data_IF_332087958294
#
_entry.id   IF_332087958294
#
_cell.length_a   1.000
_cell.length_b   1.000
_cell.length_c   1.000
_cell.angle_alpha   90.00
_cell.angle_beta   90.00
_cell.angle_gamma   90.00
#
_symmetry.space_group_name_H-M   'P 1'
#
loop_
_entity.id
_entity.type
_entity.pdbx_description
1 polymer ?
#
# COMPACT_ATOMS: atom_id res chain seq x y z
N UNK A 1 -41.12 -64.82 -16.10
CA UNK A 1 -41.58 -63.98 -16.53
C UNK A 1 -41.11 -63.35 -15.06
N UNK A 2 -41.71 -63.38 -14.48
CA UNK A 2 -41.51 -63.30 -12.78
C UNK A 2 -39.96 -62.66 -11.84
N UNK A 3 -38.86 -64.18 -12.50
CA UNK A 3 -37.14 -64.01 -12.37
C UNK A 3 -36.30 -62.56 -13.02
N UNK A 4 -37.09 -62.69 -14.47
CA UNK A 4 -36.51 -61.52 -15.44
C UNK A 4 -37.07 -59.65 -14.21
N UNK A 5 -38.16 -59.80 -13.82
CA UNK A 5 -38.98 -58.57 -12.79
C UNK A 5 -38.06 -58.39 -11.83
N UNK A 6 -37.63 -59.89 -10.99
CA UNK A 6 -36.84 -59.47 -10.31
C UNK A 6 -35.49 -59.07 -10.23
N UNK A 7 -34.46 -59.64 -11.24
CA UNK A 7 -33.03 -59.46 -11.74
C UNK A 7 -33.13 -57.15 -12.24
N UNK A 8 -34.27 -57.24 -12.72
CA UNK A 8 -34.92 -55.73 -12.95
C UNK A 8 -34.35 -55.01 -12.09
N UNK A 9 -35.42 -55.31 -10.73
CA UNK A 9 -35.98 -54.75 -9.87
C UNK A 9 -34.32 -54.66 -8.93
N UNK A 10 -33.20 -55.65 -8.79
CA UNK A 10 -32.13 -55.67 -8.34
C UNK A 10 -31.15 -54.78 -8.67
N UNK A 11 -31.24 -54.76 -10.33
CA UNK A 11 -30.35 -54.10 -10.88
C UNK A 11 -30.28 -52.38 -10.77
N UNK A 12 -32.26 -52.26 -11.23
CA UNK A 12 -32.34 -50.46 -10.87
C UNK A 12 -32.32 -49.87 -9.21
N UNK A 13 -32.26 -51.16 -7.99
CA UNK A 13 -32.10 -50.71 -6.88
C UNK A 13 -30.35 -50.25 -6.40
N UNK A 14 -30.23 -51.46 -7.24
CA UNK A 14 -28.13 -51.17 -7.12
C UNK A 14 -28.17 -49.73 -7.93
N UNK A 15 -28.51 -49.22 -9.14
CA UNK A 15 -27.78 -48.52 -9.93
C UNK A 15 -28.28 -46.89 -8.81
N UNK A 16 -29.24 -47.22 -7.93
CA UNK A 16 -29.67 -45.98 -6.91
C UNK A 16 -29.22 -46.11 -6.27
N UNK A 17 -28.66 -46.87 -5.36
CA UNK A 17 -27.62 -46.99 -4.08
C UNK A 17 -26.21 -46.59 -5.12
N UNK A 18 -25.62 -46.89 -5.78
CA UNK A 18 -24.27 -46.45 -6.21
C UNK A 18 -24.35 -44.91 -6.45
N UNK A 19 -25.50 -44.28 -6.99
CA UNK A 19 -25.63 -42.85 -7.41
C UNK A 19 -25.99 -41.81 -6.06
N UNK A 20 -26.59 -42.47 -4.95
CA UNK A 20 -26.14 -42.27 -3.53
C UNK A 20 -24.84 -42.26 -3.10
N UNK A 21 -24.15 -43.39 -2.92
CA UNK A 21 -22.83 -43.12 -2.23
C UNK A 21 -21.85 -41.69 -2.99
N UNK A 22 -22.11 -41.84 -4.47
CA UNK A 22 -21.47 -40.98 -5.46
C UNK A 22 -21.55 -39.58 -5.00
N UNK A 23 -23.22 -39.00 -4.61
CA UNK A 23 -23.13 -37.60 -4.40
C UNK A 23 -22.49 -37.39 -3.30
N UNK A 24 -22.60 -38.79 -1.84
CA UNK A 24 -22.20 -38.08 -0.76
C UNK A 24 -20.80 -38.32 -1.17
N UNK A 25 -20.20 -38.61 -1.64
CA UNK A 25 -18.70 -38.58 -2.06
C UNK A 25 -18.28 -37.42 -1.96
N UNK A 26 -19.08 -36.87 -3.68
CA UNK A 26 -19.08 -35.25 -3.79
C UNK A 26 -19.78 -34.25 -2.66
N UNK A 27 -20.39 -34.56 -2.23
CA UNK A 27 -20.95 -33.66 -1.21
C UNK A 27 -20.00 -33.46 -0.12
N UNK A 28 -19.34 -34.55 0.34
CA UNK A 28 -18.17 -34.20 1.33
C UNK A 28 -16.47 -33.54 0.65
N UNK A 29 -16.53 -33.62 -0.40
CA UNK A 29 -15.34 -33.12 -1.10
C UNK A 29 -15.72 -31.73 -1.66
N UNK A 30 -17.09 -31.29 -1.83
CA UNK A 30 -17.47 -30.21 -1.78
C UNK A 30 -17.68 -29.30 -0.59
N UNK A 31 -17.67 -30.19 0.64
CA UNK A 31 -17.58 -29.30 1.43
C UNK A 31 -15.94 -29.35 2.06
N UNK A 32 -15.68 -30.16 1.79
CA UNK A 32 -13.50 -29.28 1.98
C UNK A 32 -13.36 -28.60 1.41
N UNK A 33 -13.86 -28.22 0.00
CA UNK A 33 -13.49 -27.31 -0.98
C UNK A 33 -14.02 -25.85 -0.39
N UNK A 34 -15.33 -25.93 0.64
CA UNK A 34 -15.77 -24.64 0.50
C UNK A 34 -14.74 -24.26 1.90
N UNK A 35 -15.11 -25.15 2.73
CA UNK A 35 -14.08 -24.92 3.95
C UNK A 35 -12.64 -24.48 3.41
N UNK A 36 -12.00 -24.68 2.70
CA UNK A 36 -10.40 -24.29 2.21
C UNK A 36 -10.99 -23.10 1.74
N UNK A 37 -12.13 -22.73 1.26
CA UNK A 37 -12.34 -21.35 0.66
C UNK A 37 -12.78 -20.25 1.72
N UNK A 38 -13.34 -20.72 2.74
CA UNK A 38 -13.77 -19.89 3.29
C UNK A 38 -12.40 -19.73 5.03
N UNK A 39 -11.66 -20.70 4.94
CA UNK A 39 -10.45 -20.65 5.70
C UNK A 39 -9.52 -19.49 5.04
N UNK A 40 -9.35 -19.21 3.61
CA UNK A 40 -8.60 -18.14 3.22
C UNK A 40 -8.95 -17.18 3.53
N UNK A 41 -10.49 -16.79 3.03
CA UNK A 41 -11.14 -15.44 3.76
C UNK A 41 -10.91 -14.86 4.63
N UNK A 42 -10.78 -15.75 5.95
CA UNK A 42 -10.71 -16.15 6.87
C UNK A 42 -8.76 -15.61 7.47
N UNK A 43 -8.31 -16.13 6.48
CA UNK A 43 -6.57 -15.76 6.51
C UNK A 43 -6.81 -14.27 6.28
N UNK A 44 -7.30 -13.63 5.37
CA UNK A 44 -7.17 -12.03 4.46
C UNK A 44 -8.05 -11.31 5.29
N UNK A 45 -8.83 -11.89 5.99
CA UNK A 45 -9.51 -10.33 6.99
C UNK A 45 -8.75 -10.09 8.54
N UNK A 46 -8.07 -11.71 8.73
CA UNK A 46 -6.98 -11.31 9.31
C UNK A 46 -5.71 -10.29 9.69
N UNK A 47 -5.17 -10.79 8.09
CA UNK A 47 -4.32 -9.76 8.21
C UNK A 47 -4.54 -8.29 7.62
N UNK A 48 -5.78 -8.21 7.44
CA UNK A 48 -6.13 -6.88 7.39
C UNK A 48 -6.01 -6.02 9.03
N UNK A 49 -6.52 -6.80 9.53
CA UNK A 49 -6.71 -6.14 11.23
C UNK A 49 -5.07 -6.27 11.68
N UNK A 50 -4.10 -6.60 11.12
CA UNK A 50 -3.11 -6.48 11.66
C UNK A 50 -2.41 -4.81 10.67
N UNK A 51 -2.96 -3.75 10.42
CA UNK A 51 -2.67 -2.80 10.19
C UNK A 51 -2.07 -2.27 11.07
N UNK A 52 -0.83 -1.96 11.21
CA UNK A 52 0.08 -1.25 12.55
C UNK A 52 -1.00 0.16 12.91
N UNK A 53 -1.78 0.12 14.03
CA UNK A 53 -2.41 1.29 13.93
C UNK A 53 -0.43 2.15 14.66
N UNK A 54 -0.14 2.91 13.83
CA UNK A 54 0.56 3.68 13.64
C UNK A 54 0.37 4.44 15.41
N UNK A 55 1.11 4.74 16.23
CA UNK A 55 0.62 5.26 17.19
C UNK A 55 0.97 6.29 16.93
N UNK A 56 -0.05 7.47 16.57
CA UNK A 56 0.11 8.82 16.52
C UNK A 56 0.91 9.43 17.35
N UNK A 57 2.35 10.05 17.39
CA UNK A 57 3.24 10.52 18.44
C UNK A 57 3.24 11.86 17.80
N UNK A 58 1.79 13.22 18.68
CA UNK A 58 2.57 14.39 17.86
C UNK A 58 4.09 14.50 18.39
N UNK A 59 4.96 14.44 16.69
CA UNK A 59 5.83 15.13 16.77
C UNK A 59 6.13 15.99 16.64
N UNK A 60 7.03 16.65 17.97
CA UNK A 60 6.86 18.47 18.21
C UNK A 60 7.86 18.65 16.60
N UNK A 61 7.04 19.42 16.04
CA UNK A 61 6.96 19.96 14.30
C UNK A 61 7.85 21.21 14.50
N UNK A 62 9.36 21.05 14.72
CA UNK A 62 10.13 22.19 14.60
C UNK A 62 9.60 23.26 13.73
N UNK A 63 9.62 24.75 14.15
CA UNK A 63 9.44 25.99 13.04
C UNK A 63 10.71 26.62 12.59
N UNK A 64 10.77 26.40 11.29
CA UNK A 64 11.51 27.37 11.01
C UNK A 64 11.08 28.26 9.98
N UNK A 65 12.22 29.39 10.00
CA UNK A 65 11.95 30.65 9.01
C UNK A 65 12.20 30.80 7.75
N UNK A 66 10.92 31.23 6.97
CA UNK A 66 11.34 30.96 5.52
C UNK A 66 12.46 32.99 5.81
N UNK A 67 13.04 32.53 4.42
CA UNK A 67 14.89 32.91 3.91
C UNK A 67 14.16 34.50 3.19
N UNK A 68 12.84 34.35 2.84
CA UNK A 68 12.37 35.74 1.85
C UNK A 68 11.50 35.85 2.77
N UNK A 69 10.14 35.50 2.95
CA UNK A 69 8.97 36.26 3.78
C UNK A 69 9.14 36.57 5.25
N UNK A 70 10.29 36.01 5.63
CA UNK A 70 10.34 35.79 7.27
C UNK A 70 9.51 34.75 8.05
N UNK A 71 8.49 34.25 7.51
CA UNK A 71 7.15 33.72 8.08
C UNK A 71 7.93 32.55 8.71
N UNK A 72 7.01 32.16 10.09
CA UNK A 72 7.03 30.90 10.21
C UNK A 72 6.57 29.63 9.88
N UNK A 73 7.11 28.77 9.85
CA UNK A 73 6.95 27.55 9.00
C UNK A 73 7.38 26.18 9.36
N UNK A 74 6.23 25.18 9.75
CA UNK A 74 6.87 24.02 9.83
C UNK A 74 7.71 23.23 9.07
N UNK A 75 8.91 22.59 9.69
CA UNK A 75 10.36 22.74 9.09
C UNK A 75 9.48 21.39 8.49
N UNK A 76 8.95 20.46 8.51
CA UNK A 76 8.19 19.24 7.45
C UNK A 76 7.75 19.75 6.64
N UNK A 77 7.08 21.53 6.41
CA UNK A 77 5.91 21.63 4.93
C UNK A 77 7.10 22.38 4.25
N UNK A 78 8.19 23.25 5.01
CA UNK A 78 9.27 23.79 4.16
C UNK A 78 10.07 23.34 3.38
N UNK A 79 10.19 24.00 2.28
CA UNK A 79 10.95 23.84 0.90
C UNK A 79 12.25 23.82 1.52
N UNK A 80 13.14 23.34 0.77
CA UNK A 80 14.56 23.37 1.36
C UNK A 80 15.64 23.53 0.47
N UNK A 81 16.35 24.21 0.30
CA UNK A 81 17.47 24.65 -0.63
C UNK A 81 19.01 24.65 0.09
N UNK A 82 19.68 23.91 -0.22
CA UNK A 82 21.37 23.01 0.27
C UNK A 82 22.50 24.11 -0.32
N UNK A 83 23.00 24.96 -0.13
CA UNK A 83 24.12 25.54 -0.72
C UNK A 83 25.45 25.29 0.35
N UNK A 84 26.49 24.83 0.10
CA UNK A 84 27.84 24.54 0.76
C UNK A 84 27.21 23.58 2.13
N UNK A 85 27.34 24.49 2.98
CA UNK A 85 26.95 23.81 4.33
C UNK A 85 25.66 24.43 4.75
N UNK A 86 24.93 25.21 4.26
CA UNK A 86 23.89 26.28 4.89
C UNK A 86 22.80 25.46 4.00
N UNK A 87 21.49 25.57 5.06
CA UNK A 87 19.88 25.17 4.61
C UNK A 87 19.19 25.82 4.73
N UNK A 88 18.51 26.97 3.60
CA UNK A 88 17.20 27.84 3.67
C UNK A 88 15.99 26.83 3.56
N UNK A 89 15.31 27.56 4.24
CA UNK A 89 13.75 27.20 4.04
C UNK A 89 13.03 27.98 4.01
N UNK A 90 12.10 27.74 2.87
CA UNK A 90 10.83 28.13 2.41
C UNK A 90 9.95 27.89 2.35
N UNK A 91 8.58 28.82 2.47
CA UNK A 91 7.41 28.72 2.91
C UNK A 91 6.28 28.25 1.69
N UNK A 92 7.16 28.63 0.50
CA UNK A 92 6.57 28.53 -1.14
C UNK A 92 7.95 28.01 -2.32
N UNK A 93 7.39 27.28 -3.36
CA UNK A 93 8.31 27.13 -4.56
C UNK A 93 8.74 28.32 -4.87
N UNK A 94 7.70 29.29 -5.26
CA UNK A 94 8.28 30.68 -5.32
C UNK A 94 9.25 31.40 -4.91
N UNK A 95 9.03 31.63 -3.60
CA UNK A 95 10.25 32.22 -2.87
C UNK A 95 11.61 31.50 -2.89
N UNK A 96 11.69 30.40 -2.72
CA UNK A 96 12.82 29.12 -3.19
C UNK A 96 13.54 29.44 -4.63
N UNK A 97 12.49 29.78 -5.79
CA UNK A 97 13.15 30.05 -7.16
C UNK A 97 13.68 31.16 -7.32
N UNK A 98 12.61 32.44 -6.53
CA UNK A 98 13.03 33.88 -6.25
C UNK A 98 14.69 33.90 -5.55
N UNK A 99 14.73 33.18 -4.76
CA UNK A 99 16.12 33.48 -4.04
C UNK A 99 17.21 32.43 -4.89
N UNK A 100 17.34 31.55 -5.43
CA UNK A 100 17.71 30.81 -6.28
C UNK A 100 18.33 32.04 -7.64
N UNK A 101 17.12 32.81 -8.23
CA UNK A 101 17.35 33.91 -9.05
C UNK A 101 17.83 34.97 -8.96
N UNK A 102 18.01 35.43 -7.73
CA UNK A 102 18.72 36.35 -6.79
C UNK A 102 20.03 36.79 -7.16
N UNK A 103 20.52 34.99 -6.45
CA UNK A 103 21.82 34.83 -5.72
C UNK A 103 22.27 34.18 -7.09
N UNK A 104 22.24 33.29 -8.06
CA UNK A 104 23.03 33.65 -9.35
C UNK A 104 23.23 34.66 -9.87
N UNK A 105 22.69 36.35 -9.66
CA UNK A 105 23.20 36.98 -10.61
C UNK A 105 24.84 37.48 -9.53
N UNK A 106 25.16 36.77 -8.56
CA UNK A 106 25.65 37.41 -7.48
C UNK A 106 27.35 36.84 -7.77
N UNK A 107 27.33 35.30 -8.07
CA UNK A 107 28.46 34.40 -8.46
C UNK A 107 29.35 34.53 -9.83
N UNK A 108 29.05 35.93 -10.05
CA UNK A 108 30.08 35.85 -11.20
C UNK A 108 31.49 36.60 -10.23
N UNK A 109 32.66 35.57 -10.67
CA UNK A 109 33.54 36.22 -9.65
C UNK A 109 34.02 37.44 -10.90
N UNK A 110 34.31 38.64 -10.58
CA UNK A 110 34.99 39.62 -11.52
C UNK A 110 36.37 38.86 -10.75
N UNK A 111 37.06 38.31 -11.62
CA UNK A 111 38.61 38.01 -11.42
C UNK A 111 39.11 38.86 -13.03
N UNK A 112 39.05 39.83 -13.11
CA UNK A 112 39.74 40.88 -14.28
C UNK A 112 40.49 41.75 -12.98
N UNK A 113 41.88 40.61 -12.78
CA UNK A 113 42.44 41.51 -11.55
C UNK A 113 44.17 41.52 -12.56
N UNK A 114 44.29 42.04 -14.00
CA UNK A 114 45.34 43.06 -14.30
C UNK A 114 46.87 42.42 -13.85
N UNK A 115 47.39 41.84 -14.11
CA UNK A 115 49.25 42.06 -13.84
C UNK A 115 49.75 41.68 -15.11
N UNK A 116 50.30 43.01 -15.36
CA UNK A 116 51.23 43.07 -16.28
C UNK A 116 53.01 42.15 -15.53
#
# INVERSE_FOLDING_TARGET
METFMNFLGVFITGVVLTRIVITIQMMKQYQKAQREQMSQTEVINQAEEMEPKLAYRPIDIEDVTDHISGKQIPKTQAYQLVRGDEIYYFSSWDDRTNFIESTKKVETPSDEEELA
#
